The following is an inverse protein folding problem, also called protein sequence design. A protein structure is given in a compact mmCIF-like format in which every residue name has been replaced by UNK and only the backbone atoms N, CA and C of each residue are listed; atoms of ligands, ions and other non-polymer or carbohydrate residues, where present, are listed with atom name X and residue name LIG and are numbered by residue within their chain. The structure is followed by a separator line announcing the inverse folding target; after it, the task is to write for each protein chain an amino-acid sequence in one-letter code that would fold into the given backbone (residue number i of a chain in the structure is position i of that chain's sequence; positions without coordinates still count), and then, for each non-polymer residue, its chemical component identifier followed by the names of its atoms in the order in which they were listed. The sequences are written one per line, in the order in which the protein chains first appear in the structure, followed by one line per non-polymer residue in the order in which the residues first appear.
data_IF_092106752374
#
_entry.id   IF_092106752374
#
_cell.length_a   1.000
_cell.length_b   1.000
_cell.length_c   1.000
_cell.angle_alpha   90.00
_cell.angle_beta   90.00
_cell.angle_gamma   90.00
#
_symmetry.space_group_name_H-M   'P 1'
#
loop_
_entity.id
_entity.type
_entity.pdbx_description
1 polymer ?
#
# COMPACT_ATOMS: atom_id res chain seq x y z
N UNK A 1 -18.51 -16.00 14.03
CA UNK A 1 -17.78 -16.33 13.01
C UNK A 1 -17.67 -14.77 12.56
N UNK A 2 -16.75 -14.19 12.41
CA UNK A 2 -16.87 -12.91 11.40
C UNK A 2 -17.26 -13.14 9.96
N UNK A 3 -18.08 -12.48 9.39
CA UNK A 3 -18.73 -13.41 8.33
C UNK A 3 -17.30 -12.18 6.49
N UNK A 4 -16.95 -11.30 7.52
CA UNK A 4 -15.79 -10.56 6.49
C UNK A 4 -14.86 -10.57 7.06
N UNK A 5 -13.59 -11.21 7.02
CA UNK A 5 -12.63 -11.30 7.61
C UNK A 5 -11.38 -10.14 6.74
N UNK A 6 -10.80 -9.64 8.10
CA UNK A 6 -10.07 -8.24 7.96
C UNK A 6 -8.69 -9.10 7.57
N UNK A 7 -8.26 -8.37 5.86
CA UNK A 7 -7.41 -8.73 5.76
C UNK A 7 -6.07 -7.83 5.33
N UNK A 8 -4.62 -7.99 6.43
CA UNK A 8 -4.03 -7.41 6.67
C UNK A 8 -2.75 -7.70 5.34
N UNK A 9 -2.19 -6.51 3.85
CA UNK A 9 -1.51 -6.34 3.56
C UNK A 9 -0.46 -6.10 4.23
N UNK A 10 0.88 -6.51 4.10
CA UNK A 10 2.34 -5.86 4.39
C UNK A 10 3.19 -5.93 3.25
N UNK A 11 3.56 -4.98 3.15
CA UNK A 11 4.01 -4.24 1.50
C UNK A 11 5.63 -3.69 2.51
N UNK A 12 6.61 -4.41 1.63
CA UNK A 12 7.69 -3.58 2.00
C UNK A 12 8.30 -3.15 0.17
N UNK A 13 9.19 -1.92 0.95
CA UNK A 13 9.26 -0.90 -0.24
C UNK A 13 10.92 -0.77 -0.44
N UNK A 14 11.50 -0.73 -1.46
CA UNK A 14 12.69 0.21 -1.06
C UNK A 14 12.94 0.62 -2.75
N UNK A 15 13.15 2.14 -3.23
CA UNK A 15 13.33 2.79 -4.56
C UNK A 15 12.00 2.37 -5.20
N UNK A 16 10.71 2.28 -5.17
CA UNK A 16 9.72 1.91 -5.52
C UNK A 16 9.07 2.85 -6.43
N UNK A 17 9.31 3.90 -6.09
CA UNK A 17 8.94 5.15 -7.05
C UNK A 17 8.07 4.54 -8.83
N UNK A 18 8.89 4.20 -9.04
CA UNK A 18 8.58 3.83 -10.87
C UNK A 18 7.43 2.96 -10.70
N UNK A 19 6.70 2.29 -9.56
CA UNK A 19 5.61 1.05 -9.50
C UNK A 19 5.33 1.23 -8.40
N UNK A 20 5.03 2.03 -7.61
CA UNK A 20 4.40 1.58 -6.27
C UNK A 20 2.63 2.42 -6.05
N UNK A 21 2.65 3.84 -6.69
CA UNK A 21 1.33 4.47 -6.89
C UNK A 21 0.28 3.27 -7.81
N UNK A 22 0.61 2.73 -8.90
CA UNK A 22 -0.22 1.80 -9.65
C UNK A 22 -0.37 0.31 -9.16
N UNK A 23 0.32 -0.24 -8.29
CA UNK A 23 0.21 -1.06 -7.53
C UNK A 23 -0.74 -0.88 -6.15
N UNK A 24 -0.66 0.38 -5.36
CA UNK A 24 -1.51 0.94 -4.88
C UNK A 24 -3.04 1.02 -4.72
N UNK A 25 -3.51 1.62 -5.82
CA UNK A 25 -4.34 1.86 -7.23
C UNK A 25 -4.52 0.30 -7.33
N UNK A 26 -3.58 -0.46 -7.62
CA UNK A 26 -4.32 -1.95 -7.50
C UNK A 26 -5.22 -2.42 -6.51
N UNK A 27 -4.46 -2.28 -5.37
CA UNK A 27 -4.94 -3.04 -4.29
C UNK A 27 -5.99 -2.22 -3.71
N UNK A 28 -6.06 -1.15 -3.94
CA UNK A 28 -7.25 -0.08 -3.30
C UNK A 28 -8.51 -0.65 -4.34
N UNK A 29 -8.08 -0.89 -5.33
CA UNK A 29 -9.36 -1.15 -6.04
C UNK A 29 -9.95 -3.08 -6.11
N UNK A 30 -9.43 -3.81 -5.38
CA UNK A 30 -9.89 -4.92 -5.19
C UNK A 30 -10.93 -4.85 -4.86
N UNK A 31 -11.65 -6.37 -5.70
CA UNK A 31 -13.44 -6.30 -5.11
C UNK A 31 -13.99 -6.70 -3.58
N UNK A 32 -12.92 -6.88 -2.68
CA UNK A 32 -12.49 -7.62 -1.46
C UNK A 32 -12.13 -6.20 -0.39
N UNK A 33 -12.92 -5.53 -0.18
CA UNK A 33 -12.35 -4.02 0.72
C UNK A 33 -12.10 -4.05 1.96
N UNK A 34 -12.36 -5.15 3.12
CA UNK A 34 -12.16 -4.95 4.21
C UNK A 34 -10.49 -5.37 4.05
N UNK A 35 -9.90 -4.63 3.90
CA UNK A 35 -8.37 -4.69 3.76
C UNK A 35 -7.89 -3.67 4.64
N UNK A 36 -6.42 -4.04 5.05
CA UNK A 36 -5.91 -2.39 5.50
C UNK A 36 -4.41 -2.98 5.03
N UNK A 37 -3.55 -2.14 4.24
CA UNK A 37 -2.57 -2.07 3.82
C UNK A 37 -1.32 -0.98 5.00
N UNK A 38 -0.37 -1.99 4.90
CA UNK A 38 0.53 -1.46 6.35
C UNK A 38 1.88 -1.66 5.30
N UNK A 39 2.71 -0.30 4.97
CA UNK A 39 3.68 -0.15 4.22
C UNK A 39 5.07 -0.09 4.94
N UNK A 40 5.87 -0.45 4.41
CA UNK A 40 6.97 -0.02 5.45
C UNK A 40 8.37 0.11 4.14
N UNK A 41 8.68 1.18 4.04
CA UNK A 41 10.12 1.87 3.15
C UNK A 41 11.27 1.29 4.21
N UNK A 42 12.50 0.99 3.05
CA UNK A 42 13.54 0.66 3.79
C UNK A 42 14.99 1.66 3.33
N UNK A 43 14.59 3.17 3.88
CA UNK A 43 15.46 3.94 3.53
C UNK A 43 15.45 4.36 2.09
N UNK A 44 14.71 4.21 1.25
CA UNK A 44 14.09 4.85 0.02
C UNK A 44 14.93 6.09 -0.41
N UNK A 45 15.66 6.24 -1.48
CA UNK A 45 16.49 7.70 -1.99
C UNK A 45 15.42 8.52 -3.09
N UNK A 46 14.55 7.64 -3.31
CA UNK A 46 13.25 8.30 -4.80
C UNK A 46 12.29 8.58 -3.86
N UNK A 47 11.37 9.15 -5.32
CA UNK A 47 10.09 9.48 -4.88
C UNK A 47 8.95 8.80 -4.37
N UNK A 48 9.95 7.49 -3.62
CA UNK A 48 9.10 6.49 -2.52
C UNK A 48 8.56 6.76 -1.66
N UNK A 49 8.72 7.74 -0.97
CA UNK A 49 7.91 8.14 0.77
C UNK A 49 7.12 9.01 0.54
N UNK A 50 7.12 10.08 -0.06
CA UNK A 50 6.27 11.14 -1.07
C UNK A 50 4.95 10.25 -1.81
N UNK A 51 5.08 9.20 -2.47
CA UNK A 51 3.81 8.51 -2.93
C UNK A 51 3.28 7.95 -1.67
N UNK A 52 4.32 7.10 -0.85
CA UNK A 52 3.53 6.26 0.57
C UNK A 52 2.70 7.60 1.11
N UNK A 53 2.94 8.93 1.77
CA UNK A 53 2.46 9.74 2.09
C UNK A 53 0.74 10.69 1.23
N UNK A 54 1.05 10.26 0.03
CA UNK A 54 -0.04 10.81 -0.64
C UNK A 54 -1.29 9.66 -0.34
N UNK A 55 -0.84 8.20 -0.22
CA UNK A 55 -1.77 7.38 -0.24
C UNK A 55 -2.15 7.48 1.39
N UNK A 56 -1.69 7.48 2.40
CA UNK A 56 -1.50 7.49 3.64
C UNK A 56 -3.02 8.40 3.96
N UNK A 57 -3.09 9.20 2.99
CA UNK A 57 -3.67 10.17 3.00
C UNK A 57 -5.39 10.14 2.27
N UNK A 58 -5.63 8.99 1.92
CA UNK A 58 -6.57 8.55 0.85
C UNK A 58 -7.55 7.80 2.02
#
# INVERSE_FOLDING_TARGET
MNLTPKISILLSTYNGAKYLAEQLDSLLEQSYTNIVIVIRDDGSTDATREIISLYALK
#
